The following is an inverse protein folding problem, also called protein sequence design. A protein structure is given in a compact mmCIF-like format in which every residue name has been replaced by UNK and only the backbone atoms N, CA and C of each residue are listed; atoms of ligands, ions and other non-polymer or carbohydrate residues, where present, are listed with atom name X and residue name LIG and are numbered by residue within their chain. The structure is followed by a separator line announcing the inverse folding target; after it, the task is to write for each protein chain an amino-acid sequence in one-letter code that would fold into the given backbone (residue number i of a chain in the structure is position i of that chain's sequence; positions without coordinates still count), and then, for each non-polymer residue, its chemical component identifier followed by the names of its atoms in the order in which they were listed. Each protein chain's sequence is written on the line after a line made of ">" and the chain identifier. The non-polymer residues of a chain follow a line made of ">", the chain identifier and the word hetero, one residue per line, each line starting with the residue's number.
data_IF_867884027226
#
_entry.id   IF_867884027226
#
_cell.length_a   1.000
_cell.length_b   1.000
_cell.length_c   1.000
_cell.angle_alpha   90.00
_cell.angle_beta   90.00
_cell.angle_gamma   90.00
#
_symmetry.space_group_name_H-M   'P 1'
#
loop_
_entity.id
_entity.type
_entity.pdbx_description
1 polymer ?
#
# COMPACT_ATOMS: atom_id res chain seq x y z
N UNK A 1 -76.70 37.44 -11.98
CA UNK A 1 -75.74 38.18 -13.09
C UNK A 1 -74.29 37.62 -12.55
N UNK A 2 -73.51 37.30 -12.92
CA UNK A 2 -72.63 35.97 -12.30
C UNK A 2 -71.81 36.81 -11.14
N UNK A 3 -71.73 35.50 -9.86
CA UNK A 3 -70.64 35.78 -9.17
C UNK A 3 -70.03 34.25 -8.93
N UNK A 4 -68.55 34.02 -9.34
CA UNK A 4 -68.22 32.61 -10.19
C UNK A 4 -67.78 32.20 -8.41
N UNK A 5 -68.31 31.28 -8.17
CA UNK A 5 -67.64 30.41 -6.91
C UNK A 5 -66.56 29.57 -7.59
N UNK A 6 -64.72 29.46 -7.17
CA UNK A 6 -64.04 28.15 -7.23
C UNK A 6 -64.39 27.09 -6.51
N UNK A 7 -64.54 25.98 -7.13
CA UNK A 7 -64.42 24.75 -5.99
C UNK A 7 -63.20 24.47 -5.57
N UNK A 8 -62.22 24.10 -4.72
CA UNK A 8 -60.93 24.08 -4.52
C UNK A 8 -60.77 22.66 -4.97
N UNK A 9 -59.70 22.04 -5.96
CA UNK A 9 -59.53 20.66 -6.21
C UNK A 9 -59.11 20.07 -5.16
N UNK A 10 -59.42 18.71 -4.64
CA UNK A 10 -58.84 18.28 -3.32
C UNK A 10 -57.76 17.17 -4.52
N UNK A 11 -56.21 17.91 -4.44
CA UNK A 11 -55.10 17.16 -5.15
C UNK A 11 -55.30 15.51 -4.35
N UNK A 12 -55.99 14.51 -4.86
CA UNK A 12 -55.38 13.61 -4.43
C UNK A 12 -53.90 13.17 -4.54
N UNK A 13 -53.10 13.00 -3.66
CA UNK A 13 -51.76 12.69 -3.57
C UNK A 13 -51.71 11.04 -3.63
N UNK A 14 -51.53 10.86 -4.70
CA UNK A 14 -51.11 9.16 -4.57
C UNK A 14 -49.46 9.53 -4.13
N UNK A 15 -48.94 8.62 -3.37
CA UNK A 15 -47.99 8.30 -2.84
C UNK A 15 -47.43 7.45 -3.45
N UNK A 16 -46.85 7.46 -4.31
CA UNK A 16 -45.73 6.71 -5.57
C UNK A 16 -44.71 6.63 -4.25
N UNK A 17 -44.97 5.54 -3.81
CA UNK A 17 -43.36 5.07 -3.18
C UNK A 17 -42.33 5.12 -4.34
N UNK A 18 -41.48 5.78 -4.22
CA UNK A 18 -40.03 6.11 -5.02
C UNK A 18 -39.47 4.61 -4.48
N UNK A 19 -39.30 3.70 -4.64
CA UNK A 19 -38.39 2.76 -4.98
C UNK A 19 -36.83 3.73 -4.23
N UNK A 20 -36.37 3.16 -3.35
CA UNK A 20 -34.80 3.32 -3.18
C UNK A 20 -33.55 2.99 -3.79
N UNK A 21 -33.79 3.94 -5.08
CA UNK A 21 -32.64 3.64 -5.92
C UNK A 21 -31.43 2.97 -5.39
N UNK A 22 -30.88 1.81 -5.11
CA UNK A 22 -29.94 1.19 -5.18
C UNK A 22 -30.05 0.34 -3.96
N UNK A 23 -31.09 -0.04 -3.48
CA UNK A 23 -30.89 -1.60 -2.49
C UNK A 23 -31.72 -2.28 -3.46
N UNK A 24 -31.18 -3.81 -3.33
CA UNK A 24 -31.87 -4.96 -3.55
C UNK A 24 -31.35 -5.92 -2.66
N UNK A 25 -32.33 -7.27 -2.42
CA UNK A 25 -32.35 -7.80 -1.93
C UNK A 25 -31.13 -9.03 -2.66
N UNK A 26 -29.98 -9.18 -1.84
CA UNK A 26 -29.05 -10.43 -2.27
C UNK A 26 -29.24 -11.72 -1.42
N UNK A 27 -29.06 -12.67 -1.89
CA UNK A 27 -28.98 -14.04 -1.72
C UNK A 27 -27.68 -14.91 -1.27
N UNK A 28 -27.16 -15.37 -0.22
CA UNK A 28 -26.00 -16.24 -0.10
C UNK A 28 -26.33 -17.81 -0.43
N UNK A 29 -25.53 -18.58 -1.05
CA UNK A 29 -25.16 -19.81 -1.07
C UNK A 29 -26.16 -20.29 -0.38
N UNK A 30 -25.94 -20.19 1.29
CA UNK A 30 -26.89 -20.71 1.92
C UNK A 30 -28.26 -20.45 1.91
N UNK A 31 -28.84 -20.20 1.28
CA UNK A 31 -30.14 -19.38 0.75
C UNK A 31 -30.45 -18.03 2.46
N UNK A 32 -29.53 -17.58 2.81
CA UNK A 32 -29.74 -16.58 3.16
C UNK A 32 -30.12 -15.29 2.82
N UNK A 33 -30.81 -14.52 2.88
CA UNK A 33 -30.94 -12.78 2.34
C UNK A 33 -30.56 -12.11 3.08
N UNK A 34 -30.45 -11.10 2.35
CA UNK A 34 -29.78 -9.08 3.06
C UNK A 34 -30.54 -8.22 2.17
N UNK A 35 -31.30 -7.49 2.85
CA UNK A 35 -31.23 -6.31 1.78
C UNK A 35 -29.63 -4.94 1.45
N UNK A 36 -29.05 -5.07 0.57
CA UNK A 36 -28.36 -4.31 0.63
C UNK A 36 -27.95 -3.31 -0.43
N UNK A 37 -27.11 -2.46 -1.14
CA UNK A 37 -26.97 -1.35 -1.86
C UNK A 37 -24.79 -1.94 -2.65
N UNK A 38 -24.97 -2.37 -3.70
CA UNK A 38 -23.45 -2.41 -4.03
C UNK A 38 -23.29 -0.83 -4.52
N UNK A 39 -21.46 -0.79 -3.17
CA UNK A 39 -20.95 0.72 -3.45
C UNK A 39 -19.47 0.41 -4.44
N UNK A 40 -19.15 -0.41 -4.45
CA UNK A 40 -17.72 -0.78 -5.37
C UNK A 40 -17.82 -2.04 -5.74
N UNK A 41 -17.24 -2.09 -6.86
CA UNK A 41 -16.73 -3.81 -7.17
C UNK A 41 -15.65 -3.73 -8.26
N UNK A 42 -14.74 -4.41 -7.60
CA UNK A 42 -13.39 -4.26 -7.59
C UNK A 42 -13.08 -6.11 -7.93
N UNK A 43 -12.45 -6.61 -9.33
CA UNK A 43 -12.65 -8.10 -9.89
C UNK A 43 -13.94 -8.77 -9.34
N UNK A 44 -13.24 -9.79 -8.68
CA UNK A 44 -14.03 -10.64 -7.84
C UNK A 44 -14.90 -10.30 -6.95
N UNK A 45 -14.54 -8.93 -6.30
CA UNK A 45 -15.10 -9.07 -4.95
C UNK A 45 -15.94 -7.51 -5.03
N UNK A 46 -16.97 -8.12 -4.34
CA UNK A 46 -17.95 -6.73 -4.31
C UNK A 46 -18.29 -6.09 -2.96
N UNK A 47 -18.12 -4.55 -2.42
CA UNK A 47 -18.90 -3.87 -1.69
C UNK A 47 -19.83 -3.29 -1.85
N UNK A 48 -20.70 -4.11 -0.48
CA UNK A 48 -22.30 -3.78 -0.31
C UNK A 48 -22.42 -3.19 0.99
N UNK A 49 -23.23 -2.38 0.86
CA UNK A 49 -24.10 -1.44 2.19
C UNK A 49 -25.14 -2.03 2.53
N UNK A 50 -25.23 -2.42 3.71
CA UNK A 50 -27.18 -2.77 4.08
C UNK A 50 -27.97 -1.58 4.61
N UNK A 51 -28.78 -1.87 4.73
CA UNK A 51 -29.55 -0.82 5.26
C UNK A 51 -29.38 -0.11 6.03
N UNK A 52 -28.56 -1.05 7.64
CA UNK A 52 -28.53 -0.54 8.74
C UNK A 52 -27.18 0.32 8.75
N UNK A 53 -26.55 0.37 7.49
CA UNK A 53 -25.54 1.30 6.90
C UNK A 53 -23.69 1.07 7.09
N UNK A 54 -24.24 -0.63 7.52
CA UNK A 54 -22.89 -1.12 7.33
C UNK A 54 -22.42 -1.57 6.08
N UNK A 55 -21.24 -1.90 6.23
CA UNK A 55 -20.41 -2.30 4.49
C UNK A 55 -19.75 -3.41 4.71
N UNK A 56 -19.65 -4.08 3.71
CA UNK A 56 -18.63 -5.51 3.67
C UNK A 56 -18.64 -5.65 2.23
N UNK A 57 -17.18 -5.56 1.96
CA UNK A 57 -16.61 -6.69 0.97
C UNK A 57 -16.60 -7.94 1.03
N UNK A 58 -16.95 -8.62 0.25
CA UNK A 58 -16.93 -10.01 0.49
C UNK A 58 -16.64 -10.66 -1.57
N UNK A 59 -16.57 -11.85 -1.76
CA UNK A 59 -16.32 -12.18 -2.81
C UNK A 59 -17.83 -12.75 -3.48
N UNK A 60 -18.02 -11.95 -4.79
CA UNK A 60 -19.07 -11.80 -5.66
C UNK A 60 -19.79 -13.74 -5.45
N UNK A 61 -18.86 -14.88 -5.60
CA UNK A 61 -19.21 -16.19 -5.74
C UNK A 61 -19.42 -16.56 -4.19
N UNK A 62 -19.60 -15.66 -3.01
CA UNK A 62 -20.71 -15.84 -1.89
C UNK A 62 -21.82 -15.48 -2.36
N UNK A 63 -22.43 -15.11 -3.14
CA UNK A 63 -24.18 -14.77 -3.72
C UNK A 63 -24.35 -16.00 -4.20
N UNK A 64 -26.00 -16.29 -4.64
CA UNK A 64 -26.70 -16.68 -5.69
C UNK A 64 -26.07 -16.99 -6.95
N UNK A 65 -25.97 -17.66 -7.42
CA UNK A 65 -25.88 -17.51 -9.78
C UNK A 65 -26.46 -16.01 -10.30
N UNK A 66 -27.78 -16.09 -9.57
CA UNK A 66 -28.58 -14.91 -9.77
C UNK A 66 -27.72 -13.35 -9.84
N UNK A 67 -27.08 -12.87 -8.08
CA UNK A 67 -26.71 -12.28 -7.78
C UNK A 67 -25.32 -11.80 -8.49
N UNK A 68 -24.55 -13.34 -8.76
CA UNK A 68 -23.08 -13.04 -9.34
C UNK A 68 -23.20 -12.31 -10.78
N UNK A 69 -24.29 -12.59 -11.48
CA UNK A 69 -24.71 -11.89 -12.23
C UNK A 69 -24.94 -10.36 -12.41
N UNK A 70 -25.44 -10.28 -11.67
CA UNK A 70 -26.24 -8.71 -11.39
C UNK A 70 -24.44 -8.04 -10.67
N UNK A 71 -24.06 -8.61 -10.19
CA UNK A 71 -22.60 -7.96 -9.38
C UNK A 71 -21.88 -7.99 -11.08
N UNK A 72 -22.35 -9.19 -11.50
CA UNK A 72 -20.92 -9.01 -12.79
C UNK A 72 -21.33 -7.88 -13.53
N UNK A 73 -22.97 -7.33 -14.19
CA UNK A 73 -23.37 -6.30 -14.78
C UNK A 73 -23.27 -4.74 -14.18
N UNK A 74 -22.68 -4.70 -13.07
CA UNK A 74 -23.23 -3.14 -12.08
C UNK A 74 -22.39 -2.80 -12.36
N UNK A 75 -22.23 -1.26 -11.95
CA UNK A 75 -21.36 -0.40 -12.53
C UNK A 75 -21.58 0.97 -11.94
N UNK A 76 -20.76 2.20 -11.14
CA UNK A 76 -21.04 2.67 -10.20
C UNK A 76 -21.32 3.56 -10.52
N UNK A 77 -22.89 4.20 -9.49
CA UNK A 77 -23.36 5.17 -10.13
C UNK A 77 -23.14 6.66 -9.33
N UNK A 78 -22.88 7.74 -10.46
CA UNK A 78 -21.81 9.32 -10.31
C UNK A 78 -22.34 9.94 -8.81
N UNK A 79 -20.92 10.41 -8.17
CA UNK A 79 -21.12 10.18 -7.18
C UNK A 79 -21.58 11.57 -6.19
N UNK A 80 -22.13 11.57 -5.05
CA UNK A 80 -21.80 13.07 -4.54
C UNK A 80 -21.20 13.06 -3.01
N UNK A 81 -20.09 13.76 -2.49
CA UNK A 81 -19.56 13.91 -1.42
C UNK A 81 -20.29 14.33 0.25
N UNK A 82 -20.35 13.30 1.00
CA UNK A 82 -20.30 13.67 2.90
C UNK A 82 -19.07 14.73 3.36
N UNK A 83 -19.10 15.63 4.22
CA UNK A 83 -18.30 16.26 4.54
C UNK A 83 -17.47 15.82 5.90
N UNK A 84 -16.03 16.63 5.74
CA UNK A 84 -14.97 16.23 6.85
C UNK A 84 -15.16 16.97 8.35
N UNK A 85 -14.10 16.42 9.03
CA UNK A 85 -14.14 17.03 10.21
C UNK A 85 -12.41 17.46 10.73
N UNK A 86 -12.64 18.68 11.51
CA UNK A 86 -11.55 20.14 11.25
C UNK A 86 -10.13 19.36 11.90
N UNK A 87 -9.22 19.85 11.91
CA UNK A 87 -7.87 19.43 13.12
C UNK A 87 -7.43 20.33 13.89
N UNK A 88 -6.80 19.68 15.07
CA UNK A 88 -5.97 20.02 16.17
C UNK A 88 -4.59 20.45 16.04
N UNK A 89 -3.63 21.79 16.65
CA UNK A 89 -2.56 22.29 16.17
C UNK A 89 -1.59 21.62 17.54
N UNK A 90 -0.37 21.98 17.07
CA UNK A 90 0.84 20.82 17.65
C UNK A 90 1.34 21.09 18.70
N UNK A 91 2.31 20.42 19.41
CA UNK A 91 2.85 20.76 20.52
C UNK A 91 4.44 20.18 20.25
N UNK A 92 5.27 20.06 20.39
CA UNK A 92 6.93 20.63 19.90
C UNK A 92 8.06 19.60 21.44
N UNK A 93 9.20 19.75 21.20
CA UNK A 93 9.51 17.77 21.72
C UNK A 93 10.38 18.02 23.07
N UNK A 94 10.26 16.66 23.89
CA UNK A 94 11.57 16.44 24.67
C UNK A 94 11.17 14.82 25.32
N UNK A 95 12.31 13.95 24.88
CA UNK A 95 13.00 12.79 24.83
C UNK A 95 11.84 11.92 25.21
N UNK A 96 12.40 9.95 24.41
CA UNK A 96 11.36 9.39 24.44
C UNK A 96 11.19 8.81 25.73
N UNK A 97 10.12 9.25 25.78
CA UNK A 97 9.53 7.96 27.52
C UNK A 97 8.64 6.84 26.22
N UNK A 98 9.19 6.00 26.35
CA UNK A 98 7.81 4.50 25.47
C UNK A 98 6.50 5.26 25.53
N UNK A 99 5.90 5.50 24.34
CA UNK A 99 4.54 5.64 24.59
C UNK A 99 4.12 4.29 25.26
N UNK A 100 3.40 4.93 25.98
CA UNK A 100 2.04 4.29 26.43
C UNK A 100 0.54 5.36 25.55
N UNK A 101 1.14 5.05 24.75
CA UNK A 101 -0.38 5.22 23.57
C UNK A 101 -1.39 3.79 24.15
N UNK A 102 -2.42 4.41 24.55
CA UNK A 102 -3.98 3.14 24.33
C UNK A 102 -3.53 2.27 23.11
N UNK A 103 -3.32 1.16 23.20
CA UNK A 103 -3.03 0.65 21.67
C UNK A 103 -4.37 0.43 20.68
N UNK A 104 -3.40 0.46 19.65
CA UNK A 104 -5.04 0.78 18.25
C UNK A 104 -6.05 -0.38 18.39
N UNK A 105 -6.99 -0.32 18.53
CA UNK A 105 -8.19 -1.42 18.73
C UNK A 105 -8.00 -2.02 17.54
N UNK A 106 -8.05 -1.70 16.70
CA UNK A 106 -7.77 -2.29 15.31
C UNK A 106 -6.40 -3.51 14.93
N UNK A 107 -5.67 -3.17 15.41
CA UNK A 107 -4.39 -4.20 15.52
C UNK A 107 -4.33 -5.03 16.68
N UNK A 108 -5.16 -6.31 15.41
CA UNK A 108 -4.98 -7.88 16.03
C UNK A 108 -4.72 -8.72 15.18
N UNK A 109 -4.01 -9.29 15.39
CA UNK A 109 -3.14 -11.08 15.03
C UNK A 109 -3.94 -10.94 13.53
N UNK A 110 -3.77 -11.19 12.80
CA UNK A 110 -4.13 -10.91 10.86
C UNK A 110 -4.39 -10.22 10.48
N UNK A 111 -5.23 -9.16 10.98
CA UNK A 111 -6.15 -8.08 10.57
C UNK A 111 -5.36 -7.86 9.26
N UNK A 112 -6.22 -6.53 9.01
CA UNK A 112 -5.63 -5.51 7.68
C UNK A 112 -5.95 -4.30 8.62
N UNK A 113 -5.26 -3.40 8.45
CA UNK A 113 -5.44 -2.03 9.08
C UNK A 113 -5.42 -0.95 7.92
N UNK A 114 -6.83 -0.21 7.75
CA UNK A 114 -6.08 0.80 6.57
C UNK A 114 -6.18 2.06 7.21
N UNK A 115 -4.96 2.98 7.09
CA UNK A 115 -4.47 4.49 7.35
C UNK A 115 -4.71 5.17 5.93
N UNK A 116 -6.02 5.68 6.65
CA UNK A 116 -6.41 6.40 5.40
C UNK A 116 -5.46 8.14 5.62
N UNK A 117 -5.57 8.87 4.59
CA UNK A 117 -4.74 10.28 4.98
C UNK A 117 -5.57 11.30 3.59
N UNK A 118 -6.94 11.31 4.23
CA UNK A 118 -7.57 12.17 3.23
C UNK A 118 -6.81 13.93 2.98
N UNK A 119 -5.93 14.28 4.02
CA UNK A 119 -5.14 15.49 3.82
C UNK A 119 -4.30 15.25 2.71
N UNK A 120 -3.85 14.48 2.25
CA UNK A 120 -3.01 14.30 1.23
C UNK A 120 -3.76 14.02 -0.23
N UNK A 121 -2.85 14.66 -1.18
CA UNK A 121 -3.27 14.17 -2.34
C UNK A 121 -3.85 12.45 -2.47
N UNK A 122 -5.06 12.17 -3.54
CA UNK A 122 -5.39 11.10 -4.04
C UNK A 122 -4.43 10.56 -4.20
N UNK A 123 -4.42 8.80 -4.65
CA UNK A 123 -3.89 8.14 -5.03
C UNK A 123 -3.82 7.96 -6.58
N UNK A 124 -2.60 7.35 -7.27
CA UNK A 124 -2.98 7.39 -8.76
C UNK A 124 -4.09 6.80 -9.50
N UNK A 125 -4.43 5.61 -8.90
CA UNK A 125 -6.33 5.44 -8.61
C UNK A 125 -7.55 5.93 -8.53
N UNK A 126 -7.37 7.33 -7.88
CA UNK A 126 -8.12 8.60 -8.06
C UNK A 126 -8.54 7.63 -6.28
N UNK A 127 -8.21 7.14 -5.52
CA UNK A 127 -8.95 6.45 -4.01
C UNK A 127 -8.22 7.91 -3.18
N UNK A 128 -8.48 7.72 -2.04
CA UNK A 128 -8.50 8.48 -0.97
C UNK A 128 -6.93 7.63 -1.05
N UNK A 129 -5.87 9.32 -0.34
CA UNK A 129 -4.74 8.05 0.35
C UNK A 129 -4.60 7.42 1.61
N UNK A 130 -4.25 5.81 1.15
CA UNK A 130 -4.15 5.18 2.05
C UNK A 130 -2.83 4.12 2.12
N UNK A 131 -2.56 3.57 3.24
CA UNK A 131 -1.60 2.79 3.62
C UNK A 131 -2.10 1.80 3.80
N UNK A 132 -2.55 0.36 3.18
CA UNK A 132 -3.16 -0.75 4.12
C UNK A 132 -1.52 -1.33 5.16
N UNK A 133 -2.07 -1.87 6.28
CA UNK A 133 -0.89 -2.48 6.59
C UNK A 133 -1.54 -3.88 7.51
N UNK A 134 -0.99 -4.52 6.95
CA UNK A 134 -0.89 -6.32 7.12
C UNK A 134 -0.24 -6.26 9.09
N UNK A 135 -0.99 -6.57 9.63
CA UNK A 135 -0.89 -7.16 10.97
C UNK A 135 -0.24 -8.56 10.98
N UNK A 136 0.55 -8.98 11.65
CA UNK A 136 1.02 -10.86 11.63
C UNK A 136 -0.29 -11.23 12.70
N UNK A 137 -0.16 -12.50 12.10
CA UNK A 137 -0.89 -13.82 12.76
C UNK A 137 -0.22 -14.07 13.98
N UNK A 138 1.16 -14.07 14.38
CA UNK A 138 1.77 -14.09 15.89
C UNK A 138 1.41 -12.91 16.64
N UNK A 139 0.98 -11.81 15.96
CA UNK A 139 1.27 -10.29 16.68
C UNK A 139 1.04 -10.17 18.60
N UNK A 140 2.06 -10.04 19.18
CA UNK A 140 1.88 -9.64 20.58
C UNK A 140 2.64 -8.47 20.67
N UNK A 141 1.82 -7.31 21.49
CA UNK A 141 2.51 -5.82 21.70
C UNK A 141 3.13 -5.89 22.31
N UNK A 142 3.95 -7.13 23.02
CA UNK A 142 4.84 -7.13 24.16
C UNK A 142 6.02 -7.39 23.71
N UNK A 143 6.06 -7.98 22.15
CA UNK A 143 7.04 -8.37 21.33
C UNK A 143 7.88 -7.35 20.36
N UNK A 144 9.13 -7.37 19.80
CA UNK A 144 9.31 -6.63 18.87
C UNK A 144 8.73 -7.19 17.77
N UNK A 145 8.16 -6.64 16.76
CA UNK A 145 7.48 -7.10 15.02
C UNK A 145 8.58 -6.64 14.00
N UNK A 146 8.62 -7.38 13.07
CA UNK A 146 9.25 -7.20 11.43
C UNK A 146 8.34 -6.35 11.20
N UNK A 147 9.33 -5.88 9.97
CA UNK A 147 8.32 -4.60 8.96
C UNK A 147 8.98 -5.06 8.02
N UNK A 148 7.69 -5.34 6.57
CA UNK A 148 8.33 -5.19 5.42
C UNK A 148 7.18 -3.97 4.97
N UNK A 149 8.14 -3.27 3.94
CA UNK A 149 7.42 -1.96 3.42
C UNK A 149 7.56 -2.62 1.57
N UNK A 150 6.01 -2.92 0.97
CA UNK A 150 6.38 -2.74 -0.45
C UNK A 150 5.38 -1.67 -1.34
N UNK A 151 6.30 -1.66 -2.02
CA UNK A 151 6.25 -0.44 -3.23
C UNK A 151 6.07 -0.95 -4.68
N UNK A 152 4.89 -1.00 -5.34
CA UNK A 152 4.55 -1.72 -6.32
C UNK A 152 5.21 -0.70 -7.86
N UNK A 153 4.79 -1.66 -9.22
CA UNK A 153 4.95 -0.95 -10.09
C UNK A 153 3.89 -0.47 -10.62
N UNK A 154 4.42 0.55 -12.00
CA UNK A 154 2.87 0.93 -12.55
C UNK A 154 2.37 2.14 -11.76
N UNK A 155 1.01 2.26 -11.70
CA UNK A 155 0.73 3.70 -10.55
C UNK A 155 0.87 3.07 -9.30
N UNK A 156 1.04 2.20 -8.85
CA UNK A 156 1.28 1.58 -7.13
C UNK A 156 0.12 1.06 -6.61
N UNK A 157 -0.20 0.27 -5.52
CA UNK A 157 -1.14 -0.06 -4.58
C UNK A 157 -0.87 0.67 -3.32
N UNK A 158 -1.81 0.75 -2.39
CA UNK A 158 -1.93 0.61 -1.12
C UNK A 158 -2.16 -0.54 -0.62
N UNK A 159 -1.51 -1.83 -1.01
CA UNK A 159 -2.05 -3.07 -0.64
C UNK A 159 -0.47 -3.60 -0.15
N UNK A 160 -0.32 -4.67 0.96
CA UNK A 160 0.59 -4.99 0.91
C UNK A 160 0.86 -6.34 0.13
N UNK A 161 -0.15 -7.03 -1.08
CA UNK A 161 0.02 -8.32 -1.32
C UNK A 161 1.19 -8.61 -2.35
N UNK A 162 2.28 -7.76 -2.73
CA UNK A 162 3.40 -7.82 -3.42
C UNK A 162 4.52 -8.45 -2.64
N UNK A 163 4.56 -7.98 -1.40
CA UNK A 163 5.47 -8.65 -0.44
C UNK A 163 5.21 -9.92 -0.05
N UNK A 164 3.52 -10.45 0.16
CA UNK A 164 3.34 -11.31 0.71
C UNK A 164 4.51 -13.14 1.04
N UNK A 165 4.73 -12.86 -0.48
CA UNK A 165 6.01 -14.07 -0.63
C UNK A 165 7.46 -13.82 -0.33
N UNK A 166 7.52 -12.26 0.14
CA UNK A 166 9.29 -12.45 0.10
C UNK A 166 9.33 -12.60 1.67
N UNK A 167 8.39 -12.73 2.61
CA UNK A 167 8.42 -12.54 4.46
C UNK A 167 7.58 -13.72 4.66
N UNK A 168 7.68 -14.13 5.72
CA UNK A 168 6.54 -15.03 6.21
C UNK A 168 5.21 -13.89 7.20
N UNK A 169 4.44 -14.03 6.17
CA UNK A 169 3.65 -13.58 6.43
C UNK A 169 2.92 -13.23 8.28
N UNK A 170 3.50 -15.21 8.71
CA UNK A 170 2.87 -15.26 9.91
C UNK A 170 3.47 -14.47 11.21
N UNK A 171 4.68 -13.80 10.97
CA UNK A 171 5.82 -13.07 11.57
C UNK A 171 6.01 -11.68 11.20
N UNK A 172 5.84 -11.12 10.09
CA UNK A 172 5.66 -9.92 9.74
C UNK A 172 4.69 -8.78 9.57
N UNK A 173 5.07 -7.85 9.86
CA UNK A 173 4.14 -7.04 9.26
C UNK A 173 4.48 -6.35 8.26
N UNK A 174 3.10 -6.10 7.38
CA UNK A 174 3.64 -5.79 6.15
C UNK A 174 2.70 -4.47 5.27
N UNK A 175 3.40 -3.19 5.10
CA UNK A 175 2.61 -2.27 4.51
C UNK A 175 2.43 -2.11 3.08
N UNK A 176 1.56 -1.58 2.09
CA UNK A 176 1.79 -1.11 1.01
C UNK A 176 1.80 0.42 1.06
N UNK A 177 2.54 1.05 0.09
CA UNK A 177 2.44 2.78 -0.85
C UNK A 177 2.11 2.67 -1.94
N UNK A 178 1.19 3.31 -2.04
CA UNK A 178 0.75 4.03 -3.84
C UNK A 178 1.38 5.16 -3.69
N UNK A 179 0.97 6.11 -4.80
CA UNK A 179 1.77 6.93 -5.24
C UNK A 179 0.96 8.26 -5.24
N UNK A 180 1.09 9.57 -5.18
CA UNK A 180 0.35 10.91 -5.37
C UNK A 180 -0.40 10.97 -6.84
N UNK A 181 -1.55 11.73 -6.94
CA UNK A 181 -1.89 11.59 -8.39
C UNK A 181 -1.82 13.18 -9.24
N UNK A 182 -0.81 13.24 -8.05
CA UNK A 182 -0.84 15.06 -8.22
C UNK A 182 0.63 15.09 -9.12
N UNK A 183 1.23 14.14 -9.26
CA UNK A 183 2.56 13.83 -9.44
C UNK A 183 2.87 12.72 -10.94
N UNK A 184 3.52 12.68 -12.01
CA UNK A 184 3.71 11.44 -12.61
C UNK A 184 4.19 10.33 -12.13
N UNK A 185 3.92 9.10 -12.54
CA UNK A 185 4.49 7.47 -11.82
C UNK A 185 6.35 8.07 -11.19
N UNK A 186 6.69 7.30 -10.88
CA UNK A 186 8.03 7.58 -10.00
C UNK A 186 9.21 7.45 -11.71
N UNK A 187 8.81 6.14 -12.04
CA UNK A 187 10.16 6.35 -13.37
C UNK A 187 10.04 7.87 -14.02
N UNK A 188 9.02 8.50 -14.54
CA UNK A 188 8.55 9.99 -15.32
C UNK A 188 9.18 10.70 -14.26
N UNK A 189 8.68 10.80 -12.81
CA UNK A 189 9.29 11.90 -11.70
C UNK A 189 11.01 11.91 -11.54
N UNK A 190 11.65 10.82 -12.21
CA UNK A 190 13.01 10.99 -12.05
C UNK A 190 13.71 12.16 -12.76
N UNK A 191 13.40 12.62 -13.85
CA UNK A 191 13.38 13.87 -14.93
C UNK A 191 13.01 14.96 -13.81
N UNK A 192 12.49 15.19 -13.03
CA UNK A 192 11.99 16.42 -12.29
C UNK A 192 12.44 16.21 -11.05
N UNK A 193 13.32 16.86 -9.72
CA UNK A 193 12.91 16.62 -8.43
C UNK A 193 12.08 17.11 -7.39
N UNK A 194 11.42 18.05 -8.69
CA UNK A 194 10.20 18.73 -7.29
C UNK A 194 8.75 17.48 -7.41
N UNK A 195 9.00 16.83 -8.39
CA UNK A 195 7.88 15.69 -8.60
C UNK A 195 8.05 14.61 -7.33
N UNK A 196 9.40 14.59 -7.54
CA UNK A 196 9.68 13.46 -6.49
C UNK A 196 9.63 13.86 -5.04
N UNK A 197 10.11 14.99 -5.15
CA UNK A 197 9.83 15.69 -3.28
C UNK A 197 8.14 15.22 -2.64
N UNK A 198 7.45 15.43 -3.89
CA UNK A 198 5.98 15.47 -3.31
C UNK A 198 5.99 14.08 -3.25
N UNK A 199 6.41 12.73 -3.87
CA UNK A 199 6.38 11.25 -3.50
C UNK A 199 7.17 10.95 -2.30
N UNK A 200 8.45 11.76 -1.95
CA UNK A 200 9.16 11.17 -0.76
C UNK A 200 8.54 11.83 0.36
N UNK A 201 7.43 13.21 0.27
CA UNK A 201 6.84 13.66 1.62
C UNK A 201 5.74 12.68 1.48
N UNK A 202 4.82 12.29 0.68
CA UNK A 202 3.79 11.16 0.42
C UNK A 202 4.08 10.23 1.57
N UNK A 203 5.15 9.13 0.81
CA UNK A 203 5.26 8.32 1.60
C UNK A 203 6.06 8.35 3.15
N UNK A 204 6.61 9.68 3.33
CA UNK A 204 7.13 10.08 4.57
C UNK A 204 6.13 9.97 5.61
N UNK A 205 5.24 10.76 5.16
CA UNK A 205 3.49 10.72 5.80
C UNK A 205 2.79 9.98 6.42
N UNK A 206 2.60 8.58 5.54
CA UNK A 206 2.77 7.04 5.83
C UNK A 206 3.09 6.25 6.44
N UNK A 207 4.47 6.28 6.61
CA UNK A 207 5.03 5.61 7.49
C UNK A 207 5.37 6.48 8.91
N UNK A 208 5.68 7.52 8.97
CA UNK A 208 5.16 7.97 10.34
C UNK A 208 3.86 7.38 10.93
N UNK A 209 2.91 7.20 9.87
CA UNK A 209 1.84 6.59 10.77
C UNK A 209 1.58 5.00 10.77
N UNK A 210 2.54 4.39 10.17
CA UNK A 210 2.79 2.74 10.14
C UNK A 210 3.48 3.10 11.66
N UNK A 211 4.54 3.79 11.67
CA UNK A 211 5.65 3.19 13.04
C UNK A 211 4.67 3.79 14.34
N UNK A 212 3.67 4.41 14.01
CA UNK A 212 2.48 4.87 15.14
C UNK A 212 1.79 3.93 15.69
N UNK A 213 1.34 3.21 14.59
CA UNK A 213 0.24 1.88 14.99
C UNK A 213 0.87 0.61 15.52
N UNK A 214 2.19 0.98 14.95
CA UNK A 214 3.08 -0.39 15.66
C UNK A 214 4.04 -0.13 16.81
N UNK A 215 4.10 0.73 17.66
CA UNK A 215 5.51 1.27 18.20
C UNK A 215 5.78 0.10 18.65
N UNK A 216 6.09 -1.33 18.57
CA UNK A 216 6.74 -2.39 18.88
C UNK A 216 7.56 -2.74 17.78
N UNK A 217 7.61 -2.34 16.62
CA UNK A 217 8.36 -2.26 15.64
C UNK A 217 10.01 -3.16 15.61
N UNK A 218 10.29 -3.72 15.35
CA UNK A 218 11.74 -4.26 15.72
C UNK A 218 12.73 -2.89 14.53
N UNK A 219 13.45 -2.46 15.60
CA UNK A 219 14.24 -1.45 15.00
C UNK A 219 15.36 -2.24 13.92
N UNK A 220 15.88 -3.60 14.59
CA UNK A 220 16.48 -4.35 13.34
C UNK A 220 16.32 -4.75 12.74
N UNK A 221 14.62 -5.12 12.15
CA UNK A 221 14.49 -5.65 11.06
C UNK A 221 13.36 -5.44 10.57
N UNK A 222 13.67 -3.88 9.38
CA UNK A 222 12.94 -3.54 8.95
C UNK A 222 13.03 -3.61 7.04
N UNK A 223 12.58 -3.73 6.35
CA UNK A 223 12.61 -4.13 4.97
C UNK A 223 12.08 -3.65 4.13
N UNK A 224 12.24 -2.98 2.81
CA UNK A 224 11.33 -2.78 1.98
C UNK A 224 11.96 -2.94 0.72
N UNK A 225 10.86 -3.28 -0.04
CA UNK A 225 10.97 -3.78 -1.25
C UNK A 225 10.01 -3.12 -2.28
N UNK A 226 10.66 -3.22 -3.23
CA UNK A 226 9.98 -2.42 -4.57
C UNK A 226 10.54 -2.56 -6.44
N UNK A 227 9.53 -3.23 -6.51
CA UNK A 227 9.32 -3.79 -8.47
C UNK A 227 8.72 -2.31 -8.93
N UNK A 228 10.06 -1.92 -10.56
CA UNK A 228 9.34 -0.89 -11.29
C UNK A 228 9.29 0.44 -10.95
N UNK A 229 8.46 1.36 -10.76
CA UNK A 229 8.32 2.58 -10.05
C UNK A 229 8.80 2.59 -8.76
N UNK A 230 8.26 1.40 -7.86
CA UNK A 230 8.70 0.83 -6.46
C UNK A 230 10.06 1.16 -6.35
N UNK A 231 10.88 0.56 -7.41
CA UNK A 231 12.50 0.10 -7.06
C UNK A 231 13.09 1.72 -7.54
N UNK A 232 12.24 2.67 -8.02
CA UNK A 232 13.27 3.69 -8.40
C UNK A 232 12.51 4.53 -7.16
N UNK A 233 11.90 4.35 -6.59
CA UNK A 233 11.20 5.19 -5.38
C UNK A 233 12.40 4.89 -4.25
N UNK A 234 12.65 3.55 -4.07
CA UNK A 234 13.63 3.33 -3.27
C UNK A 234 15.20 3.51 -3.44
N UNK A 235 15.15 3.45 -4.89
CA UNK A 235 16.56 4.05 -5.05
C UNK A 235 17.10 5.52 -5.46
N UNK A 236 15.71 6.20 -5.52
CA UNK A 236 15.55 7.82 -5.29
C UNK A 236 16.08 8.19 -3.82
N UNK A 237 15.52 7.38 -2.96
CA UNK A 237 15.39 7.61 -1.56
C UNK A 237 17.02 7.35 -1.22
N UNK A 238 17.51 6.54 -1.65
CA UNK A 238 18.89 5.84 -1.20
C UNK A 238 20.04 7.32 -2.31
N UNK A 239 19.59 7.43 -3.22
CA UNK A 239 20.19 8.92 -3.93
C UNK A 239 20.58 9.84 -3.53
N UNK A 240 19.59 10.59 -3.11
CA UNK A 240 18.91 12.01 -2.55
C UNK A 240 19.39 11.54 -0.74
N UNK A 241 19.50 10.75 -0.11
CA UNK A 241 20.32 10.55 1.68
C UNK A 241 19.29 10.65 2.17
N UNK A 242 17.84 10.28 1.71
CA UNK A 242 16.36 10.60 2.43
C UNK A 242 16.87 10.08 4.59
N UNK A 243 17.12 10.80 5.21
CA UNK A 243 17.50 10.28 6.06
C UNK A 243 16.57 9.54 7.06
N UNK A 244 14.97 9.75 6.97
CA UNK A 244 13.84 9.63 7.29
C UNK A 244 13.73 8.03 6.64
N UNK A 245 13.42 7.80 5.53
CA UNK A 245 14.06 6.43 4.74
C UNK A 245 15.14 5.62 5.62
N UNK A 246 16.02 5.87 5.11
CA UNK A 246 17.29 5.22 5.34
C UNK A 246 17.56 4.95 6.77
N UNK A 247 17.38 5.76 7.52
CA UNK A 247 16.90 5.44 8.92
C UNK A 247 16.06 4.33 9.58
N UNK A 248 15.07 4.31 8.83
CA UNK A 248 14.23 3.49 9.25
C UNK A 248 14.42 2.10 8.39
N UNK A 249 15.17 1.64 7.33
CA UNK A 249 15.27 0.97 6.82
C UNK A 249 16.79 -0.03 6.91
N UNK A 250 17.03 -1.25 6.90
CA UNK A 250 18.33 -2.04 6.84
C UNK A 250 18.43 -2.71 5.86
N UNK A 251 17.34 -3.58 5.19
CA UNK A 251 17.64 -3.85 4.13
C UNK A 251 16.93 -3.69 3.09
N UNK A 252 17.20 -3.77 1.41
CA UNK A 252 16.62 -2.84 0.25
C UNK A 252 16.44 -3.59 -0.89
N UNK A 253 15.44 -4.31 -1.08
CA UNK A 253 14.92 -4.96 -2.53
C UNK A 253 15.01 -4.35 -3.39
N UNK A 254 15.60 -4.14 -4.47
CA UNK A 254 15.35 -3.43 -6.15
C UNK A 254 15.29 -4.13 -7.08
N UNK A 255 14.19 -4.44 -7.45
CA UNK A 255 13.90 -4.90 -8.66
C UNK A 255 13.14 -4.59 -9.77
N UNK A 256 14.19 -4.19 -10.86
CA UNK A 256 13.61 -3.68 -12.36
C UNK A 256 13.49 -2.43 -12.12
N UNK A 257 14.36 -1.61 -11.52
CA UNK A 257 14.76 -0.02 -11.50
C UNK A 257 15.54 0.13 -10.72
N UNK A 258 15.71 1.90 -9.80
CA UNK A 258 16.44 2.23 -9.13
C UNK A 258 17.29 3.19 -9.14
N UNK A 259 17.82 3.71 -8.87
CA UNK A 259 18.91 5.08 -8.84
C UNK A 259 20.09 4.83 -9.54
N UNK A 260 20.40 6.25 -9.75
CA UNK A 260 21.76 5.72 -10.86
C UNK A 260 23.37 6.36 -9.61
N UNK A 261 22.94 7.11 -8.69
CA UNK A 261 23.83 7.14 -7.66
C UNK A 261 23.42 7.60 -6.05
N UNK A 262 24.32 7.17 -5.30
CA UNK A 262 24.14 7.57 -4.10
C UNK A 262 25.35 8.33 -2.76
N UNK A 263 24.42 9.44 -2.55
CA UNK A 263 24.86 10.27 -1.90
C UNK A 263 25.39 9.97 -0.27
N UNK A 264 23.99 9.11 0.27
CA UNK A 264 24.06 8.88 1.63
C UNK A 264 25.09 7.49 2.24
N UNK A 265 26.47 7.09 1.70
CA UNK A 265 27.31 6.36 1.35
C UNK A 265 27.58 5.52 2.75
N UNK A 266 27.88 6.80 3.65
CA UNK A 266 28.53 6.63 5.53
C UNK A 266 27.27 5.48 5.97
N UNK A 267 25.95 6.25 5.80
CA UNK A 267 24.81 5.47 6.78
C UNK A 267 23.96 3.72 6.10
N UNK A 268 24.69 3.84 5.04
CA UNK A 268 24.34 2.72 4.40
C UNK A 268 25.49 1.15 4.42
N UNK A 269 26.52 1.20 4.92
CA UNK A 269 27.24 0.44 4.91
C UNK A 269 27.25 -1.36 5.78
N UNK A 270 26.52 -0.46 6.57
CA UNK A 270 25.76 -1.73 7.28
C UNK A 270 24.67 -2.61 6.94
N UNK A 271 24.18 -1.94 6.07
CA UNK A 271 22.59 -2.03 5.28
C UNK A 271 22.99 -2.97 4.30
N UNK A 272 21.82 -3.72 4.24
CA UNK A 272 21.57 -5.17 2.69
C UNK A 272 21.34 -4.56 1.73
N UNK A 273 21.52 -5.05 0.52
CA UNK A 273 20.62 -4.97 -0.69
C UNK A 273 20.35 -6.29 -1.87
N UNK A 274 19.20 -6.19 -2.21
CA UNK A 274 19.15 -7.22 -2.88
C UNK A 274 18.66 -6.91 -4.86
N UNK A 275 19.11 -7.00 -5.52
CA UNK A 275 19.01 -5.99 -6.61
C UNK A 275 18.77 -7.69 -7.71
N UNK A 276 17.62 -7.35 -8.44
CA UNK A 276 17.65 -8.63 -9.28
C UNK A 276 16.95 -7.77 -10.31
N UNK A 277 17.23 -8.18 -11.77
CA UNK A 277 16.70 -7.61 -13.31
C UNK A 277 16.48 -8.79 -14.45
N UNK A 278 15.74 -8.50 -15.24
CA UNK A 278 15.74 -9.01 -16.29
C UNK A 278 16.71 -9.16 -17.39
N UNK A 279 17.17 -10.52 -17.94
CA UNK A 279 18.14 -10.13 -19.25
C UNK A 279 17.25 -10.84 -20.45
N UNK A 280 16.04 -10.07 -21.05
CA UNK A 280 15.41 -10.14 -22.23
C UNK A 280 15.21 -8.58 -22.69
N UNK A 281 16.03 -8.36 -23.15
CA UNK A 281 15.78 -7.03 -24.02
C UNK A 281 14.03 -6.96 -24.85
N UNK A 282 13.98 -8.07 -25.11
CA UNK A 282 12.58 -7.67 -26.32
C UNK A 282 11.58 -8.05 -25.31
N UNK A 283 11.77 -8.20 -24.58
CA UNK A 283 10.65 -8.52 -22.88
C UNK A 283 10.91 -6.98 -22.25
N UNK A 284 11.75 -5.99 -22.71
CA UNK A 284 11.98 -4.50 -21.93
C UNK A 284 12.97 -4.92 -20.57
N UNK A 285 13.71 -5.95 -20.57
CA UNK A 285 14.03 -6.30 -19.58
C UNK A 285 15.39 -5.09 -19.25
N UNK A 286 15.51 -4.88 -17.76
CA UNK A 286 16.41 -3.58 -17.47
C UNK A 286 17.74 -3.84 -17.43
N UNK A 287 18.39 -4.93 -17.85
CA UNK A 287 20.00 -5.18 -17.83
C UNK A 287 21.31 -4.35 -17.73
N UNK A 288 21.04 -3.07 -19.12
CA UNK A 288 22.20 -2.35 -19.14
C UNK A 288 21.67 -1.42 -18.03
N UNK A 289 20.82 -0.65 -17.40
CA UNK A 289 20.36 0.02 -16.80
C UNK A 289 20.80 -0.41 -15.19
N UNK A 290 20.42 -1.48 -14.50
CA UNK A 290 20.85 -2.14 -13.35
C UNK A 290 22.35 -2.27 -13.72
N UNK A 291 22.88 -3.00 -14.29
CA UNK A 291 24.45 -3.47 -14.27
C UNK A 291 25.19 -1.96 -14.43
N UNK A 292 24.87 -1.19 -15.24
CA UNK A 292 25.97 0.18 -15.08
C UNK A 292 25.28 1.34 -13.99
N UNK A 293 24.27 1.06 -13.96
CA UNK A 293 24.18 2.20 -13.19
C UNK A 293 23.48 2.13 -11.41
N UNK A 294 22.59 1.15 -11.16
CA UNK A 294 22.35 0.66 -10.18
C UNK A 294 23.16 0.14 -9.50
N UNK A 295 23.65 -1.00 -9.86
CA UNK A 295 24.76 -2.64 -9.31
C UNK A 295 25.89 -1.61 -8.95
N UNK A 296 26.51 -0.28 -9.97
CA UNK A 296 27.69 0.22 -9.22
C UNK A 296 27.51 1.41 -8.23
N UNK A 297 26.24 2.08 -8.48
CA UNK A 297 25.84 3.05 -7.23
C UNK A 297 25.93 2.18 -5.65
N UNK A 298 25.13 1.32 -5.88
CA UNK A 298 25.00 0.55 -4.34
C UNK A 298 26.28 -0.82 -3.91
N UNK A 299 27.37 -0.87 -4.78
CA UNK A 299 28.45 -1.37 -4.61
C UNK A 299 29.17 -0.09 -4.30
N UNK A 300 29.25 1.10 -4.56
CA UNK A 300 29.98 2.30 -4.63
C UNK A 300 29.47 2.61 -3.05
N UNK A 301 28.61 2.57 -2.61
CA UNK A 301 27.99 3.38 -1.27
C UNK A 301 28.31 1.77 -0.13
N UNK A 302 28.87 0.93 -0.82
CA UNK A 302 29.11 -0.15 0.16
C UNK A 302 28.27 -1.27 0.86
N UNK A 303 26.75 -1.01 0.63
CA UNK A 303 25.69 -2.12 1.12
C UNK A 303 26.68 -3.57 1.01
N UNK A 304 25.51 -4.15 1.62
CA UNK A 304 26.09 -5.87 1.62
C UNK A 304 25.44 -6.27 0.17
N UNK A 305 25.47 -6.74 -0.59
CA UNK A 305 24.99 -6.44 -1.85
C UNK A 305 24.73 -8.62 -1.92
N UNK A 306 23.93 -8.80 -2.40
CA UNK A 306 23.16 -9.65 -3.12
C UNK A 306 22.76 -9.22 -4.74
N UNK A 307 22.88 -10.10 -5.50
CA UNK A 307 22.42 -9.47 -7.10
C UNK A 307 22.66 -10.57 -8.19
N UNK A 308 21.35 -10.27 -9.12
CA UNK A 308 21.02 -11.64 -9.58
C UNK A 308 20.37 -10.75 -10.93
N UNK A 309 20.97 -11.52 -12.35
CA UNK A 309 20.80 -11.34 -13.60
C UNK A 309 19.56 -12.57 -14.02
N UNK A 310 18.51 -12.24 -14.45
CA UNK A 310 17.72 -13.23 -14.48
C UNK A 310 17.40 -13.09 -15.80
N UNK A 311 17.73 -14.68 -16.28
CA UNK A 311 17.74 -14.90 -17.81
C UNK A 311 16.42 -15.04 -18.58
N UNK A 312 16.08 -14.95 -19.71
CA UNK A 312 15.06 -14.81 -20.16
C UNK A 312 14.10 -14.29 -19.57
N UNK A 313 13.89 -13.16 -18.96
CA UNK A 313 12.77 -12.58 -17.67
C UNK A 313 13.09 -11.39 -18.16
N UNK A 314 12.09 -10.65 -18.75
CA UNK A 314 11.53 -9.04 -18.94
C UNK A 314 11.86 -8.49 -17.95
N UNK A 315 10.65 -7.25 -17.44
CA UNK A 315 10.28 -6.46 -16.92
C UNK A 315 9.38 -7.02 -16.18
N UNK A 316 9.91 -8.11 -15.23
CA UNK A 316 8.98 -8.33 -14.61
C UNK A 316 10.03 -9.21 -12.67
N UNK A 317 8.97 -9.55 -11.75
CA UNK A 317 9.47 -10.06 -10.58
C UNK A 317 8.67 -11.36 -10.50
N UNK A 318 9.48 -12.41 -10.85
CA UNK A 318 8.64 -13.87 -11.33
C UNK A 318 9.04 -14.45 -9.77
N UNK A 319 7.94 -15.24 -9.54
CA UNK A 319 7.77 -15.99 -8.34
C UNK A 319 9.06 -16.86 -7.45
N UNK A 320 9.57 -17.55 -8.64
CA UNK A 320 11.15 -18.00 -8.35
C UNK A 320 12.41 -17.01 -8.20
N UNK A 321 12.24 -16.10 -8.34
CA UNK A 321 12.64 -14.26 -7.68
C UNK A 321 12.10 -14.20 -6.28
N UNK A 322 11.17 -14.39 -6.28
CA UNK A 322 10.49 -13.78 -4.82
C UNK A 322 11.22 -14.90 -4.02
N UNK A 323 10.98 -16.15 -3.90
CA UNK A 323 11.63 -17.21 -3.26
C UNK A 323 12.97 -17.18 -2.98
N UNK A 324 13.85 -16.79 -3.96
CA UNK A 324 15.43 -16.49 -4.09
C UNK A 324 15.41 -15.11 -2.90
N UNK A 325 14.76 -14.09 -2.92
CA UNK A 325 14.52 -12.95 -2.50
C UNK A 325 14.42 -13.25 -1.00
N UNK A 326 12.93 -14.46 -0.59
CA UNK A 326 12.86 -14.58 0.67
C UNK A 326 14.25 -15.62 1.02
N UNK A 327 14.23 -16.31 0.86
CA UNK A 327 15.62 -17.10 0.92
C UNK A 327 17.01 -16.61 1.47
N UNK A 328 17.32 -15.24 0.58
CA UNK A 328 18.31 -14.53 0.94
C UNK A 328 17.62 -13.53 2.41
N UNK A 329 16.90 -13.13 2.72
CA UNK A 329 16.02 -12.39 4.22
C UNK A 329 16.64 -13.23 4.75
N UNK A 330 15.96 -14.47 5.05
CA UNK A 330 16.24 -15.94 6.07
C UNK A 330 17.90 -16.28 5.98
N UNK A 331 18.22 -15.92 5.23
CA UNK A 331 20.38 -17.17 5.34
C UNK A 331 20.68 -15.64 5.44
N UNK A 332 20.62 -14.63 5.43
CA UNK A 332 21.58 -14.09 5.25
C UNK A 332 21.08 -12.81 5.74
N UNK A 333 20.35 -12.11 5.33
CA UNK A 333 19.99 -10.55 6.22
C UNK A 333 19.82 -10.80 7.69
N UNK A 334 18.63 -11.67 8.18
CA UNK A 334 18.34 -11.66 9.58
C UNK A 334 19.63 -12.86 10.19
N UNK A 335 20.67 -13.42 9.46
CA UNK A 335 21.89 -13.57 10.46
C UNK A 335 22.66 -12.50 10.54
N UNK A 336 22.95 -11.64 9.46
CA UNK A 336 23.69 -10.45 9.14
C UNK A 336 22.98 -9.46 10.23
N UNK A 337 21.95 -9.07 10.94
CA UNK A 337 21.85 -7.99 11.71
C UNK A 337 22.01 -8.40 12.90
N UNK A 338 21.77 -10.18 13.03
CA UNK A 338 21.82 -10.36 14.39
C UNK A 338 23.31 -10.35 14.83
N UNK A 339 23.72 -10.37 13.73
CA UNK A 339 25.39 -10.34 14.64
C UNK A 339 26.25 -9.02 15.03
N UNK A 340 25.68 -8.10 14.21
CA UNK A 340 25.98 -6.31 14.42
C UNK A 340 26.79 -6.37 13.38
N UNK A 341 27.76 -4.77 13.63
CA UNK A 341 28.17 -4.62 12.81
C UNK A 341 30.10 -5.39 12.99
N UNK A 342 30.45 -5.73 11.99
CA UNK A 342 31.13 -6.16 11.87
C UNK A 342 32.66 -4.97 11.96
N UNK A 343 32.83 -5.17 13.33
CA UNK A 343 34.38 -4.42 13.29
C UNK A 343 35.54 -4.09 12.27
N UNK A 344 35.82 -2.85 11.87
CA UNK A 344 36.72 -2.83 10.65
C UNK A 344 38.44 -3.65 10.69
#
# INVERSE_FOLDING_TARGET
>A
MNKTLVPWAALSLSLALSPLAGARTFTDKNGRSMEAEIVAKQGDQVRIKRTDGQQFTVPATTFSPADQEYIRAWQAPGGAPTPASTPGTPAKPGAPTAPSGTADPRVKPGAVVALEFPSLPKDHNGNVATCNVRIPEDYDPTKPVPLLVWIGGGKGGNTPNGGFALVDKGHYAIAGLPYPSTVPTPNTALDNPKDFDVIIDYHKAMLADVVKLLPNLDPKIRLVAGFSNGAHTIGTNLTRGEGYFIDLFNAFIIIEGGGRDIDAKKKLREKFAYLAWGNDAAKKGSKDYMANYVCKAVKDARLQVTDHEMDGVGHDFPESEKALVKTWIEKTVLPGLAAGPKKP
#
